data_IF_768991503532
#
_entry.id   IF_768991503532
#
_cell.length_a   1.000
_cell.length_b   1.000
_cell.length_c   1.000
_cell.angle_alpha   90.00
_cell.angle_beta   90.00
_cell.angle_gamma   90.00
#
_symmetry.space_group_name_H-M   'P 1'
#
loop_
_entity.id
_entity.type
_entity.pdbx_description
1 polymer ?
#
# COMPACT_ATOMS: atom_id res chain seq x y z
N UNK A 1 4.23 16.48 -15.55
CA UNK A 1 4.75 15.81 -14.45
C UNK A 1 6.06 16.85 -14.01
N UNK A 2 5.76 16.93 -12.44
CA UNK A 2 6.68 18.14 -11.81
C UNK A 2 7.73 17.84 -11.81
N UNK A 3 8.53 18.93 -12.13
CA UNK A 3 10.53 18.28 -12.11
C UNK A 3 10.40 19.76 -11.00
N UNK A 4 11.46 19.02 -10.03
CA UNK A 4 12.06 19.94 -8.76
C UNK A 4 13.07 21.12 -9.70
N UNK A 5 13.54 22.16 -8.94
CA UNK A 5 14.57 22.70 -9.90
C UNK A 5 15.75 22.23 -9.44
N UNK A 6 16.80 22.33 -9.98
CA UNK A 6 18.25 21.90 -10.18
C UNK A 6 18.82 22.39 -8.43
N UNK A 7 19.13 21.17 -7.97
CA UNK A 7 19.62 21.47 -6.70
C UNK A 7 18.55 21.31 -5.78
N UNK A 8 17.81 21.21 -5.75
CA UNK A 8 16.08 20.40 -5.04
C UNK A 8 16.80 19.36 -4.32
N UNK A 9 17.04 19.17 -3.24
CA UNK A 9 16.98 18.22 -2.12
C UNK A 9 15.58 17.60 -2.03
N UNK A 10 15.52 16.39 -2.47
CA UNK A 10 13.88 16.29 -1.39
C UNK A 10 14.02 16.43 -0.47
N UNK A 11 12.83 16.16 0.45
CA UNK A 11 12.84 16.45 2.05
C UNK A 11 11.64 16.17 2.42
N UNK A 12 11.49 15.20 3.45
CA UNK A 12 10.14 14.85 3.67
C UNK A 12 9.42 15.83 4.39
N UNK A 13 8.78 17.20 3.90
CA UNK A 13 7.96 17.87 4.20
C UNK A 13 6.31 17.06 4.75
N UNK A 14 6.16 17.62 5.54
CA UNK A 14 4.89 17.29 6.66
C UNK A 14 3.84 17.18 5.27
N UNK A 15 3.81 17.72 4.08
CA UNK A 15 2.71 17.66 3.19
C UNK A 15 2.92 16.44 2.69
N UNK A 16 4.00 15.52 2.35
CA UNK A 16 4.62 14.46 1.69
C UNK A 16 3.72 13.46 2.35
N UNK A 17 4.00 13.31 4.16
CA UNK A 17 3.45 12.23 4.59
C UNK A 17 2.15 12.18 5.00
N UNK A 18 1.70 13.24 4.33
CA UNK A 18 -0.27 12.89 4.38
C UNK A 18 -0.54 11.97 3.48
N UNK A 19 -0.20 12.09 2.01
CA UNK A 19 -0.08 10.94 1.13
C UNK A 19 0.32 9.55 1.44
N UNK A 20 1.08 9.46 2.21
CA UNK A 20 1.40 8.34 2.53
C UNK A 20 0.45 7.74 3.50
N UNK A 21 0.07 8.76 4.58
CA UNK A 21 -1.19 8.31 5.68
C UNK A 21 -2.33 7.86 5.12
N UNK A 22 -2.68 8.44 4.18
CA UNK A 22 -3.70 8.23 3.09
C UNK A 22 -3.81 6.74 2.50
N UNK A 23 -2.74 6.62 2.39
CA UNK A 23 -2.20 5.28 1.22
C UNK A 23 -2.47 4.22 2.37
N UNK A 24 -1.82 4.37 3.35
CA UNK A 24 -1.78 3.08 4.43
C UNK A 24 -3.28 2.98 4.88
N UNK A 25 -4.31 3.75 5.33
CA UNK A 25 -5.21 3.80 5.64
C UNK A 25 -6.21 2.93 4.41
N UNK A 26 -5.65 3.47 3.04
CA UNK A 26 -6.35 2.45 1.83
C UNK A 26 -6.17 1.30 1.94
N UNK A 27 -5.18 0.89 2.07
CA UNK A 27 -4.49 0.02 1.67
C UNK A 27 -4.92 -0.85 3.17
N UNK A 28 -5.64 -0.94 4.51
CA UNK A 28 -5.96 -1.68 5.13
C UNK A 28 -7.90 -1.69 4.62
N UNK A 29 -8.30 -1.16 4.10
CA UNK A 29 -9.60 -1.17 3.50
C UNK A 29 -9.84 -2.09 2.57
N UNK A 30 -8.44 -1.94 1.73
CA UNK A 30 -7.86 -2.82 0.41
C UNK A 30 -8.14 -4.08 0.81
N UNK A 31 -7.26 -4.57 2.26
CA UNK A 31 -6.90 -5.93 2.10
C UNK A 31 -8.16 -6.35 2.88
N UNK A 32 -8.68 -5.66 3.63
CA UNK A 32 -10.33 -6.12 3.70
C UNK A 32 -10.70 -6.78 3.03
N UNK A 33 -10.95 -5.80 1.90
CA UNK A 33 -11.88 -5.91 1.00
C UNK A 33 -11.23 -7.47 -0.20
N UNK A 34 -9.59 -7.44 -0.27
CA UNK A 34 -9.67 -8.67 -0.95
C UNK A 34 -9.46 -9.86 -0.40
N UNK A 35 -9.51 -9.72 1.13
CA UNK A 35 -9.13 -10.95 1.98
C UNK A 35 -9.92 -11.29 3.02
N UNK A 36 -10.66 -10.07 3.97
CA UNK A 36 -11.09 -10.39 4.79
C UNK A 36 -12.54 -11.16 4.44
N UNK A 37 -13.08 -11.65 3.08
CA UNK A 37 -13.96 -12.45 3.01
C UNK A 37 -13.28 -14.29 3.19
N UNK A 38 -12.11 -14.17 3.57
CA UNK A 38 -11.72 -15.98 4.04
C UNK A 38 -12.28 -16.30 5.11
N UNK A 39 -12.26 -15.37 5.71
CA UNK A 39 -13.28 -16.18 7.17
C UNK A 39 -14.37 -15.81 6.74
N UNK A 40 -15.54 -16.06 5.51
CA UNK A 40 -16.83 -16.13 5.28
C UNK A 40 -16.96 -17.16 4.44
N UNK A 41 -16.04 -17.92 4.35
CA UNK A 41 -15.84 -18.96 2.83
C UNK A 41 -17.21 -19.84 2.56
N UNK A 42 -18.02 -20.33 3.70
CA UNK A 42 -19.82 -20.60 3.58
C UNK A 42 -20.74 -19.78 3.14
N UNK A 43 -20.47 -18.52 2.99
CA UNK A 43 -21.16 -17.05 2.27
C UNK A 43 -21.12 -17.01 1.17
N UNK A 44 -22.66 -17.06 0.29
CA UNK A 44 -22.86 -16.79 -0.70
C UNK A 44 -21.84 -16.12 -1.65
N UNK A 45 -20.88 -16.43 -2.59
CA UNK A 45 -20.19 -15.85 -3.50
C UNK A 45 -20.78 -14.13 -3.82
N UNK A 46 -21.70 -13.78 -4.57
CA UNK A 46 -22.50 -12.81 -4.65
C UNK A 46 -22.19 -11.68 -3.57
N UNK A 47 -23.05 -12.08 -2.26
CA UNK A 47 -22.74 -11.24 -1.44
C UNK A 47 -21.32 -10.96 -1.18
N UNK A 48 -20.43 -11.76 -1.08
CA UNK A 48 -19.07 -11.64 -0.73
C UNK A 48 -18.35 -10.20 -1.89
N UNK A 49 -18.82 -10.52 -2.67
CA UNK A 49 -18.05 -9.55 -4.10
C UNK A 49 -18.59 -8.49 -3.56
N UNK A 50 -20.04 -8.13 -3.68
CA UNK A 50 -20.74 -7.07 -3.51
C UNK A 50 -19.99 -6.54 -2.28
N UNK A 51 -20.13 -6.81 -1.08
CA UNK A 51 -18.95 -6.00 0.57
C UNK A 51 -18.05 -6.12 0.25
N UNK A 52 -16.93 -6.71 -0.56
CA UNK A 52 -15.91 -6.22 -0.97
C UNK A 52 -15.63 -5.76 -1.89
N UNK A 53 -16.65 -5.11 -3.06
CA UNK A 53 -16.83 -3.76 -4.06
C UNK A 53 -17.29 -2.39 -3.26
N UNK A 54 -18.00 -2.57 -1.89
CA UNK A 54 -18.63 -1.70 -1.10
C UNK A 54 -17.25 -0.78 -0.23
N UNK A 55 -16.67 -2.30 -0.04
CA UNK A 55 -15.05 -1.77 1.24
C UNK A 55 -14.26 -1.12 -0.12
N UNK A 56 -13.93 -1.72 -1.05
CA UNK A 56 -13.44 -0.85 -2.26
C UNK A 56 -13.63 0.62 -2.83
N UNK A 57 -14.54 0.81 -3.05
CA UNK A 57 -15.06 2.31 -3.07
C UNK A 57 -14.80 2.71 -1.89
N UNK A 58 -14.80 2.42 -0.84
CA UNK A 58 -13.98 3.50 0.24
C UNK A 58 -12.36 3.88 0.00
N UNK A 59 -11.98 2.57 -0.28
CA UNK A 59 -10.47 2.39 -0.43
C UNK A 59 -10.08 3.41 -1.37
N UNK A 60 -10.68 3.59 -2.44
CA UNK A 60 -10.66 4.26 -4.47
C UNK A 60 -11.10 5.50 -3.36
N UNK A 61 -11.74 6.46 -2.71
CA UNK A 61 -11.85 7.92 -2.15
C UNK A 61 -10.50 8.40 -1.59
N UNK A 62 -9.63 7.26 -0.60
CA UNK A 62 -8.19 7.40 -0.38
C UNK A 62 -7.53 6.87 -1.22
N UNK A 63 -7.51 5.99 -1.85
CA UNK A 63 -6.80 5.91 -3.10
C UNK A 63 -6.05 6.93 -3.88
N UNK A 64 -6.98 7.42 -4.49
CA UNK A 64 -7.20 8.53 -5.66
C UNK A 64 -6.69 9.94 -5.37
N UNK A 65 -7.21 10.34 -4.40
CA UNK A 65 -6.64 11.45 -3.85
C UNK A 65 -5.25 11.32 -3.31
N UNK A 66 -4.79 10.43 -2.82
CA UNK A 66 -3.38 10.09 -2.08
C UNK A 66 -2.69 9.64 -3.05
N UNK A 67 -3.12 9.65 -4.43
CA UNK A 67 -2.00 9.59 -5.46
C UNK A 67 -1.81 10.79 -6.29
N UNK A 68 -2.64 11.63 -6.58
CA UNK A 68 -2.65 12.57 -7.18
C UNK A 68 -1.69 13.46 -6.01
N UNK A 69 -1.71 13.64 -4.78
CA UNK A 69 -1.53 14.57 -3.84
C UNK A 69 0.09 14.15 -3.83
N UNK A 70 0.73 12.45 -3.74
CA UNK A 70 1.70 11.97 -3.94
C UNK A 70 2.49 12.26 -5.03
N UNK A 71 1.92 12.02 -6.24
CA UNK A 71 2.60 12.35 -7.39
C UNK A 71 3.39 13.71 -7.61
N UNK A 72 2.80 14.82 -6.66
CA UNK A 72 3.64 15.83 -6.27
C UNK A 72 4.88 15.83 -5.94
N UNK A 73 5.45 15.13 -4.92
CA UNK A 73 6.40 14.46 -4.11
C UNK A 73 7.16 13.44 -4.54
N UNK A 74 6.55 12.47 -5.42
CA UNK A 74 6.86 10.96 -5.80
C UNK A 74 6.80 11.10 -7.40
N UNK A 75 7.79 10.00 -7.79
CA UNK A 75 7.42 9.69 -9.14
C UNK A 75 6.47 8.41 -8.87
N UNK A 76 5.67 8.34 -10.67
CA UNK A 76 5.12 7.00 -10.20
C UNK A 76 5.38 5.74 -9.88
N UNK A 77 6.59 5.63 -9.99
CA UNK A 77 7.11 4.49 -9.74
C UNK A 77 7.67 4.04 -8.17
N UNK A 78 8.20 5.74 -8.03
CA UNK A 78 8.05 5.79 -6.16
C UNK A 78 7.15 5.71 -5.22
N UNK A 79 5.63 6.10 -5.58
CA UNK A 79 4.93 5.39 -5.42
C UNK A 79 4.06 4.83 -4.88
N UNK A 80 4.46 3.58 -6.58
CA UNK A 80 4.30 2.01 -6.61
C UNK A 80 4.79 1.10 -5.76
N UNK A 81 6.05 1.44 -5.61
CA UNK A 81 6.98 0.99 -4.77
C UNK A 81 6.61 1.00 -3.22
N UNK A 82 6.24 2.12 -2.74
CA UNK A 82 6.05 2.52 -1.47
C UNK A 82 4.84 2.21 -0.85
N UNK A 83 3.80 1.71 -1.89
CA UNK A 83 2.51 1.09 -1.60
C UNK A 83 2.86 -0.40 -1.38
N UNK A 84 3.68 -0.66 -2.13
CA UNK A 84 3.86 -2.48 -2.25
C UNK A 84 4.26 -2.54 -0.66
N UNK A 85 5.05 -1.53 -0.01
CA UNK A 85 5.67 -1.74 1.05
C UNK A 85 4.99 -1.67 2.34
N UNK A 86 3.85 -0.55 1.72
CA UNK A 86 2.84 -0.44 3.13
C UNK A 86 2.00 -1.74 2.78
N UNK A 87 1.67 -2.46 1.92
CA UNK A 87 0.78 -2.98 1.48
C UNK A 87 0.76 -4.18 2.26
N UNK A 88 2.59 -5.03 2.09
CA UNK A 88 3.27 -5.65 2.61
C UNK A 88 2.80 -6.09 4.58
N UNK A 89 3.53 -5.01 5.18
CA UNK A 89 2.99 -4.48 6.51
C UNK A 89 1.97 -4.41 6.89
N UNK A 90 0.80 -3.67 6.00
CA UNK A 90 -0.30 -4.13 6.98
C UNK A 90 -1.09 -5.56 6.30
N UNK A 91 -0.34 -6.23 5.05
CA UNK A 91 -1.23 -7.40 4.98
C UNK A 91 -0.35 -8.43 6.05
N UNK A 92 0.84 -8.40 6.20
CA UNK A 92 1.48 -8.99 7.62
C UNK A 92 0.95 -9.02 8.68
N UNK A 93 0.15 -7.79 9.14
CA UNK A 93 0.06 -7.75 10.47
C UNK A 93 -1.67 -8.32 10.28
N UNK A 94 -2.19 -7.99 8.91
CA UNK A 94 -3.48 -8.49 9.01
C UNK A 94 -3.70 -9.99 8.79
N UNK A 95 -2.42 -10.77 8.18
CA UNK A 95 -2.15 -12.20 8.52
C UNK A 95 -2.54 -13.11 9.65
N UNK A 96 -1.32 -12.01 10.46
CA UNK A 96 -1.18 -12.51 11.56
C UNK A 96 -2.33 -12.76 12.63
N UNK A 97 -3.22 -11.59 12.82
CA UNK A 97 -4.43 -10.91 13.71
C UNK A 97 -5.82 -10.92 13.39
N UNK A 98 -5.63 -11.60 12.09
CA UNK A 98 -7.33 -11.84 11.65
C UNK A 98 -7.29 -12.88 11.20
N UNK A 99 -6.91 -13.13 10.10
CA UNK A 99 -6.59 -14.76 9.58
C UNK A 99 -6.00 -15.65 10.34
N UNK A 100 -5.14 -15.32 11.59
CA UNK A 100 -4.82 -16.49 12.44
C UNK A 100 -3.60 -17.05 11.51
N UNK A 101 -3.04 -16.66 10.34
CA UNK A 101 -1.78 -17.60 10.01
C UNK A 101 -0.29 -16.87 10.20
N UNK A 102 0.32 -17.93 10.47
CA UNK A 102 1.57 -17.37 11.28
C UNK A 102 2.60 -17.09 9.86
N UNK A 103 3.45 -16.19 9.64
CA UNK A 103 4.73 -15.52 8.90
C UNK A 103 5.65 -16.49 9.39
N UNK A 104 6.33 -17.22 8.01
CA UNK A 104 7.22 -17.83 8.20
C UNK A 104 8.47 -17.44 7.91
N UNK A 105 9.07 -18.08 8.01
CA UNK A 105 11.13 -17.53 7.84
C UNK A 105 11.16 -17.43 6.34
N UNK A 106 10.46 -17.82 5.45
CA UNK A 106 10.41 -17.81 4.31
C UNK A 106 9.75 -16.52 3.68
N UNK A 107 8.54 -16.30 4.23
CA UNK A 107 8.09 -14.94 3.76
C UNK A 107 8.73 -13.95 4.36
N UNK A 108 9.71 -13.99 5.58
CA UNK A 108 10.08 -12.53 5.69
C UNK A 108 11.58 -12.45 4.94
N UNK A 109 12.18 -13.59 4.21
CA UNK A 109 13.08 -13.68 3.38
C UNK A 109 12.80 -13.14 2.14
N UNK A 110 11.51 -13.15 1.61
CA UNK A 110 10.31 -12.62 0.65
C UNK A 110 10.21 -11.03 0.76
N UNK A 111 10.05 -10.59 1.72
CA UNK A 111 9.67 -9.91 2.15
C UNK A 111 10.95 -8.30 2.45
N UNK A 112 11.93 -9.25 2.57
CA UNK A 112 13.26 -8.57 2.86
C UNK A 112 13.83 -8.16 1.18
N UNK A 113 13.78 -9.13 0.14
CA UNK A 113 14.07 -8.98 -0.51
C UNK A 113 13.15 -7.85 -1.64
N UNK A 114 12.18 -7.25 -0.99
CA UNK A 114 11.04 -6.49 -1.80
C UNK A 114 11.28 -5.19 -0.97
N UNK A 115 11.96 -4.88 0.24
CA UNK A 115 12.51 -4.03 0.83
C UNK A 115 13.99 -3.65 -0.07
N UNK A 116 14.32 -4.16 -0.16
CA UNK A 116 15.96 -4.00 -0.85
C UNK A 116 15.66 -3.79 -2.38
N UNK A 117 14.90 -3.96 -3.15
CA UNK A 117 14.01 -3.62 -4.44
C UNK A 117 13.43 -2.26 -3.99
N UNK A 118 13.06 -1.89 -2.72
CA UNK A 118 13.22 -0.28 -2.79
C UNK A 118 13.66 0.80 -2.43
N UNK A 119 15.00 -0.31 -1.93
CA UNK A 119 16.06 1.10 -1.91
C UNK A 119 16.60 0.99 -3.67
N UNK A 120 16.37 0.38 -4.86
CA UNK A 120 17.07 0.92 -5.90
C UNK A 120 16.20 1.42 -6.58
N UNK A 121 14.50 1.60 -5.81
CA UNK A 121 13.76 2.44 -7.07
C UNK A 121 14.10 3.56 -6.10
N UNK A 122 14.22 4.09 -5.13
CA UNK A 122 14.32 5.53 -4.35
C UNK A 122 15.56 6.09 -4.67
N UNK A 123 16.91 5.54 -4.51
CA UNK A 123 18.02 5.47 -4.86
C UNK A 123 18.33 6.48 -6.49
N UNK A 124 18.70 7.16 -6.43
CA UNK A 124 19.65 7.98 -7.60
C UNK A 124 20.62 7.76 -8.33
N UNK A 125 20.09 7.52 -9.23
CA UNK A 125 21.09 6.60 -10.38
C UNK A 125 21.85 7.50 -11.29
N UNK A 126 23.21 8.28 -11.34
CA UNK A 126 23.25 9.01 -12.06
C UNK A 126 24.55 8.28 -12.65
#
# INVERSE_FOLDING_TARGET
MYRPPLGYTPRMEFKSVMPLAMLTVSNIFMTFAWYGHLKFKHSALWIVILASWGIAFFEYCLQVPANRMGHSYFTAPQLKVAQEVITLVVFAVFSVTYLKEPLKWNHLVGFGLILLAVFFVFKTWD
#
